data_IF_449906730101
#
_entry.id   IF_449906730101
#
_cell.length_a   1.000
_cell.length_b   1.000
_cell.length_c   1.000
_cell.angle_alpha   90.00
_cell.angle_beta   90.00
_cell.angle_gamma   90.00
#
_symmetry.space_group_name_H-M   'P 1'
#
loop_
_entity.id
_entity.type
_entity.pdbx_description
1 polymer ?
#
# COMPACT_ATOMS: atom_id res chain seq x y z
N UNK A 1 -0.64 -19.13 -5.68
CA UNK A 1 0.36 -19.12 -6.71
C UNK A 1 0.51 -17.92 -7.11
N UNK A 2 1.53 -17.53 -8.17
CA UNK A 2 1.82 -16.66 -8.93
C UNK A 2 2.08 -15.53 -8.64
N UNK A 3 1.99 -14.89 -7.29
CA UNK A 3 2.71 -13.82 -7.20
C UNK A 3 4.20 -14.12 -7.04
N UNK A 4 4.62 -12.64 -7.12
CA UNK A 4 6.17 -12.60 -6.95
C UNK A 4 6.62 -12.15 -5.44
N UNK A 5 7.67 -12.55 -4.95
CA UNK A 5 8.37 -12.10 -3.65
C UNK A 5 8.33 -10.56 -3.74
N UNK A 6 7.97 -10.00 -2.51
CA UNK A 6 8.33 -8.45 -2.72
C UNK A 6 9.08 -8.16 -3.09
N UNK A 7 10.50 -8.06 -2.76
CA UNK A 7 11.34 -7.56 -3.41
C UNK A 7 11.58 -7.98 -5.08
N UNK A 8 10.70 -8.50 -5.79
CA UNK A 8 11.18 -8.91 -7.42
C UNK A 8 9.63 -8.03 -7.90
N UNK A 9 8.63 -7.93 -7.57
CA UNK A 9 7.54 -7.15 -7.91
C UNK A 9 8.31 -6.34 -8.48
N UNK A 10 7.26 -5.36 -9.54
CA UNK A 10 7.35 -4.62 -10.68
C UNK A 10 7.26 -3.71 -9.94
N UNK A 11 5.65 -3.36 -9.31
CA UNK A 11 5.07 -2.67 -7.98
C UNK A 11 4.80 -3.78 -6.99
N UNK A 12 5.62 -2.91 -6.02
CA UNK A 12 5.32 -3.75 -4.44
C UNK A 12 4.26 -2.96 -3.49
N UNK A 13 3.88 -1.77 -3.67
CA UNK A 13 2.96 -1.23 -3.09
C UNK A 13 2.26 -0.60 -3.78
N UNK A 14 0.62 -0.16 -3.58
CA UNK A 14 -0.26 0.43 -4.50
C UNK A 14 -1.31 1.13 -3.10
N UNK A 15 -0.90 2.56 -3.14
CA UNK A 15 -1.60 3.30 -2.82
C UNK A 15 -2.91 3.80 -2.54
N UNK A 16 -3.95 3.39 -2.38
CA UNK A 16 -5.12 4.19 -2.76
C UNK A 16 -5.97 4.89 -1.68
N UNK A 17 -5.86 6.46 -1.77
CA UNK A 17 -6.52 7.40 -0.86
C UNK A 17 -8.22 7.00 -1.23
N UNK A 18 -8.97 7.15 0.09
CA UNK A 18 -10.34 6.64 -0.22
C UNK A 18 -11.32 8.32 -0.74
N UNK A 19 -10.87 9.24 -0.48
CA UNK A 19 -10.96 10.48 -1.13
C UNK A 19 -10.00 11.18 -1.65
N UNK A 20 -9.48 11.57 -2.82
CA UNK A 20 -8.66 12.36 -3.24
C UNK A 20 -8.63 13.84 -2.89
N UNK A 21 -9.76 14.22 -2.48
CA UNK A 21 -9.78 15.52 -1.97
C UNK A 21 -9.24 15.74 -0.90
N UNK A 22 -9.25 14.74 0.48
CA UNK A 22 -9.49 14.87 2.00
C UNK A 22 -7.66 14.11 1.62
N UNK A 23 -7.45 12.86 1.41
CA UNK A 23 -6.81 12.02 1.77
C UNK A 23 -4.93 11.74 0.68
N UNK A 24 -5.41 12.67 -0.27
CA UNK A 24 -3.96 12.76 -0.89
C UNK A 24 -2.92 13.27 -0.49
N UNK A 25 -2.95 14.09 0.08
CA UNK A 25 -1.59 14.11 0.82
C UNK A 25 -1.42 13.58 1.91
N UNK A 26 -2.41 13.10 2.52
CA UNK A 26 -1.69 11.98 3.46
C UNK A 26 -0.86 10.72 2.68
N UNK A 27 -1.78 10.63 1.18
CA UNK A 27 -1.30 9.41 0.68
C UNK A 27 0.19 9.44 -0.58
N UNK A 28 0.30 10.66 -0.25
CA UNK A 28 1.53 11.62 -0.99
C UNK A 28 2.73 11.37 0.43
N UNK A 29 2.71 11.41 0.94
CA UNK A 29 3.24 11.12 2.35
C UNK A 29 3.74 10.05 2.73
N UNK A 30 2.84 9.33 2.71
CA UNK A 30 2.81 7.67 2.46
C UNK A 30 3.87 7.22 1.61
N UNK A 31 3.79 7.87 0.68
CA UNK A 31 4.25 7.21 -1.12
C UNK A 31 5.62 7.94 -0.87
N UNK A 32 6.18 8.64 -0.24
CA UNK A 32 7.21 9.37 -0.27
C UNK A 32 8.62 9.13 0.43
N UNK A 33 7.83 8.66 1.37
CA UNK A 33 8.41 8.26 2.46
C UNK A 33 8.85 6.46 2.19
N UNK A 34 7.76 5.68 1.60
CA UNK A 34 8.13 4.45 1.40
C UNK A 34 9.17 4.10 0.02
N UNK A 35 9.61 5.39 -1.07
CA UNK A 35 9.99 5.48 -1.53
C UNK A 35 11.49 5.96 -1.42
N UNK A 36 11.24 6.78 -0.27
CA UNK A 36 12.91 7.21 0.16
C UNK A 36 13.49 6.06 0.87
N UNK A 37 12.64 4.79 1.17
CA UNK A 37 12.75 3.50 1.95
C UNK A 37 13.37 2.50 0.36
N UNK A 38 13.27 2.79 -0.60
CA UNK A 38 13.39 2.42 -1.93
C UNK A 38 12.51 1.21 -2.41
N UNK A 39 11.81 1.78 -1.69
CA UNK A 39 10.48 0.51 -2.20
C UNK A 39 9.99 1.29 -3.83
N UNK A 40 9.12 -0.05 -4.98
CA UNK A 40 8.84 0.36 -6.04
C UNK A 40 7.14 0.69 -5.43
N UNK A 41 6.63 2.23 -5.11
CA UNK A 41 4.85 2.26 -4.78
C UNK A 41 4.84 3.24 -5.89
N UNK A 42 3.20 2.90 -6.04
CA UNK A 42 2.49 3.65 -7.23
C UNK A 42 1.54 4.14 -6.33
N UNK A 43 0.47 5.34 -6.80
CA UNK A 43 -0.35 6.22 -6.16
C UNK A 43 -1.51 6.09 -6.91
N UNK A 44 -2.51 5.13 -6.63
CA UNK A 44 -3.61 5.26 -7.49
C UNK A 44 -4.78 6.51 -7.46
N UNK A 45 -5.01 7.13 -7.34
CA UNK A 45 -5.59 8.77 -7.34
C UNK A 45 -7.00 8.81 -8.60
N UNK A 46 -6.92 8.09 -9.02
CA UNK A 46 -8.07 8.18 -10.01
C UNK A 46 -9.23 8.27 -9.81
N UNK A 47 -10.31 9.04 -9.84
CA UNK A 47 -11.39 8.87 -10.13
C UNK A 47 -12.68 7.86 -10.32
N UNK A 48 -12.01 6.56 -9.31
CA UNK A 48 -12.54 5.35 -9.31
C UNK A 48 -13.16 4.69 -7.98
N UNK A 49 -14.08 3.65 -8.48
CA UNK A 49 -14.58 3.36 -6.79
C UNK A 49 -13.57 2.40 -6.21
N UNK A 50 -13.31 2.72 -5.50
CA UNK A 50 -12.36 1.99 -3.90
C UNK A 50 -12.55 0.63 -4.68
N UNK A 51 -13.46 -0.54 -4.52
CA UNK A 51 -13.65 -2.02 -5.03
C UNK A 51 -12.67 -2.39 -6.08
N UNK A 52 -13.04 -1.25 -7.33
CA UNK A 52 -12.47 -1.09 -8.64
C UNK A 52 -11.27 -1.20 -8.23
N UNK A 53 -10.57 0.08 -7.92
CA UNK A 53 -8.98 -0.23 -7.67
C UNK A 53 -8.13 -1.43 -6.41
N UNK A 54 -9.15 -1.62 -5.89
CA UNK A 54 -8.64 -2.94 -4.86
C UNK A 54 -8.22 -4.30 -5.88
N UNK A 55 -9.67 -4.23 -6.64
CA UNK A 55 -9.52 -5.54 -7.76
C UNK A 55 -8.32 -5.33 -8.74
N UNK A 56 -8.45 -4.06 -9.21
CA UNK A 56 -7.00 -3.99 -10.24
C UNK A 56 -6.03 -4.57 -9.63
N UNK A 57 -5.57 -3.81 -8.16
CA UNK A 57 -4.39 -4.11 -7.58
C UNK A 57 -3.96 -5.62 -7.47
N UNK A 58 -4.96 -6.41 -6.88
CA UNK A 58 -4.65 -7.56 -7.20
C UNK A 58 -5.09 -8.41 -8.42
N UNK A 59 -5.86 -7.54 -9.57
CA UNK A 59 -5.11 -8.63 -10.66
C UNK A 59 -3.48 -8.49 -11.65
N UNK A 60 -3.22 -7.27 -11.05
CA UNK A 60 -1.78 -7.00 -10.90
C UNK A 60 -1.18 -7.71 -10.16
N UNK A 61 -1.47 -8.38 -9.38
CA UNK A 61 -0.73 -9.55 -8.15
C UNK A 61 0.59 -8.33 -7.52
N UNK A 62 -0.28 -7.02 -7.25
CA UNK A 62 0.33 -6.25 -6.01
C UNK A 62 0.59 -6.96 -4.19
N UNK A 63 2.21 -6.63 -4.29
CA UNK A 63 2.05 -7.65 -2.82
C UNK A 63 1.10 -6.79 -2.17
N UNK A 64 1.03 -5.61 -1.81
CA UNK A 64 0.26 -4.68 -0.16
C UNK A 64 -0.16 -3.44 -1.49
N UNK A 65 -1.72 -3.64 -0.56
CA UNK A 65 -2.51 -2.48 -1.34
C UNK A 65 -3.15 -1.66 0.10
N UNK A 66 -2.81 -0.37 0.08
CA UNK A 66 -2.70 0.27 0.99
C UNK A 66 -4.12 1.54 0.99
N UNK A 67 -5.19 0.85 1.72
CA UNK A 67 -5.94 2.09 2.13
C UNK A 67 -6.31 3.03 2.85
N UNK A 68 -6.47 4.75 2.40
CA UNK A 68 -6.16 5.17 3.62
C UNK A 68 -7.06 6.12 3.31
N UNK A 69 -7.60 6.53 4.61
CA UNK A 69 -8.84 7.32 4.74
C UNK A 69 -8.76 8.27 5.68
N UNK A 70 -9.86 8.55 6.07
CA UNK A 70 -9.64 9.54 7.43
C UNK A 70 -8.88 8.94 8.49
N UNK A 71 -9.47 7.93 8.94
CA UNK A 71 -8.98 7.60 10.18
C UNK A 71 -7.07 7.09 10.30
N UNK A 72 -6.77 6.60 9.41
CA UNK A 72 -5.67 6.27 8.66
C UNK A 72 -4.65 7.61 8.95
N UNK A 73 -5.21 9.13 8.14
CA UNK A 73 -4.70 10.15 8.28
C UNK A 73 -4.93 10.98 9.33
N UNK A 74 -5.88 10.76 10.27
CA UNK A 74 -5.67 11.43 11.71
C UNK A 74 -4.69 10.86 12.69
N UNK A 75 -4.67 8.86 12.53
CA UNK A 75 -4.46 8.24 13.55
C UNK A 75 -2.49 8.26 13.27
N UNK A 76 -2.10 8.16 11.64
CA UNK A 76 -0.75 8.01 11.17
C UNK A 76 -0.77 6.65 10.98
N UNK A 77 -1.79 5.79 10.87
CA UNK A 77 -2.05 4.49 10.57
C UNK A 77 -2.15 3.94 8.96
N UNK A 78 -1.67 2.90 8.46
CA UNK A 78 -1.90 1.95 7.38
C UNK A 78 -3.20 1.09 7.50
N UNK A 79 -4.16 1.38 6.78
CA UNK A 79 -4.85 -0.20 6.40
C UNK A 79 -4.03 -0.60 5.63
N UNK A 80 -4.01 -1.84 5.42
CA UNK A 80 -3.25 -2.74 3.77
C UNK A 80 -3.53 -4.21 3.87
N UNK A 81 -3.68 -4.62 2.86
CA UNK A 81 -4.36 -5.86 2.29
C UNK A 81 -3.39 -6.10 1.65
N UNK A 82 -3.24 -7.57 2.12
CA UNK A 82 -1.67 -8.78 1.22
C UNK A 82 -2.39 -9.30 -0.15
N UNK A 83 -1.59 -9.39 -1.23
CA UNK A 83 -2.16 -10.24 -2.48
C UNK A 83 -2.37 -11.55 -1.57
N UNK A 84 -3.61 -11.91 -2.52
CA UNK A 84 -4.27 -13.24 -1.75
C UNK A 84 -5.08 -13.44 -0.51
N UNK A 85 -4.70 -12.48 0.10
CA UNK A 85 -5.77 -11.88 1.46
C UNK A 85 -7.24 -11.70 1.36
N UNK A 86 -8.05 -11.85 2.08
CA UNK A 86 -9.57 -10.96 1.69
C UNK A 86 -9.57 -9.71 3.34
N UNK A 87 -9.10 -10.26 3.73
CA UNK A 87 -8.79 -9.33 5.03
C UNK A 87 -7.94 -8.03 5.26
N UNK A 88 -8.02 -6.72 5.64
CA UNK A 88 -7.29 -5.94 5.73
C UNK A 88 -6.71 -5.49 6.79
N UNK A 89 -5.59 -5.28 7.22
CA UNK A 89 -5.03 -4.85 8.67
C UNK A 89 -4.58 -3.51 8.76
N UNK A 90 -5.16 -3.00 10.18
CA UNK A 90 -4.74 -1.15 10.32
C UNK A 90 -3.28 -1.24 11.15
N UNK A 91 -2.26 -1.09 11.14
CA UNK A 91 -1.24 -0.45 12.33
C UNK A 91 -0.73 0.86 11.93
N UNK A 92 0.23 1.18 12.75
CA UNK A 92 1.35 1.78 12.54
C UNK A 92 1.92 2.00 11.18
N UNK A 93 2.28 3.72 10.91
CA UNK A 93 2.49 3.86 9.71
C UNK A 93 3.73 3.15 9.80
N UNK A 94 4.85 3.68 11.52
CA UNK A 94 6.19 2.87 11.68
C UNK A 94 6.24 1.56 11.69
N UNK A 95 5.11 0.87 12.23
CA UNK A 95 5.20 -0.60 12.43
C UNK A 95 5.13 -1.14 10.78
N UNK A 96 4.51 -0.42 10.13
CA UNK A 96 4.28 -1.34 8.41
C UNK A 96 5.54 -0.74 7.64
N UNK A 97 6.46 0.19 8.15
CA UNK A 97 7.68 0.53 7.47
C UNK A 97 8.56 -0.66 7.38
N UNK A 98 8.65 -0.84 8.87
CA UNK A 98 9.48 -1.23 9.48
C UNK A 98 9.02 -3.24 8.72
N UNK A 99 8.30 -3.70 9.09
CA UNK A 99 7.25 -5.12 8.59
C UNK A 99 8.03 -5.40 7.03
N UNK A 100 8.16 -4.45 6.23
CA UNK A 100 7.65 -4.82 4.91
C UNK A 100 9.54 -4.75 4.78
N UNK A 101 10.37 -3.56 5.58
CA UNK A 101 11.90 -3.45 5.41
C UNK A 101 12.28 -4.79 5.45
N UNK A 102 11.88 -5.53 7.01
CA UNK A 102 12.29 -6.73 7.31
C UNK A 102 12.08 -7.76 6.22
N UNK A 103 10.67 -7.82 5.37
CA UNK A 103 10.42 -9.32 4.34
C UNK A 103 11.33 -9.02 3.05
N UNK A 104 11.75 -7.63 2.93
CA UNK A 104 12.70 -7.11 1.78
C UNK A 104 14.54 -7.95 1.97
N UNK A 105 14.36 -7.97 3.31
CA UNK A 105 15.89 -8.21 4.01
C UNK A 105 16.03 -9.54 4.24
N UNK A 106 15.08 -10.63 4.73
CA UNK A 106 14.70 -12.20 4.45
C UNK A 106 14.94 -12.68 3.42
N UNK A 107 14.97 -11.95 2.15
CA UNK A 107 15.06 -12.40 0.49
C UNK A 107 16.85 -11.96 -0.03
N UNK A 108 16.91 -11.42 0.77
CA UNK A 108 18.26 -11.15 -0.09
C UNK A 108 19.55 -11.47 -0.04
#
# INVERSE_FOLDING_TARGET
AGAFPLWLSPVQINVIPVNNEYHLEYANKVVEELRDKGFRVELDAREEKMGYKIRESQTKKIPYTLVLGNNERDNNTITYRMFGKENSTTIERDEFIDMIIKQVEEYK
#
